data_IF_503782986867
#
_entry.id   IF_503782986867
#
_cell.length_a   1.000
_cell.length_b   1.000
_cell.length_c   1.000
_cell.angle_alpha   90.00
_cell.angle_beta   90.00
_cell.angle_gamma   90.00
#
_symmetry.space_group_name_H-M   'P 1'
#
loop_
_entity.id
_entity.type
_entity.pdbx_description
1 polymer ?
#
# COMPACT_ATOMS: atom_id res chain seq x y z
N UNK A 1 35.14 12.71 -6.98
CA UNK A 1 33.24 12.11 -7.02
C UNK A 1 33.15 11.52 -6.07
N UNK A 2 31.74 11.61 -5.37
CA UNK A 2 31.29 11.33 -4.47
C UNK A 2 30.57 9.73 -5.00
N UNK A 3 30.64 8.67 -4.69
CA UNK A 3 30.38 7.44 -5.06
C UNK A 3 28.52 8.11 -4.84
N UNK A 4 27.33 7.43 -5.70
CA UNK A 4 26.01 7.25 -5.87
C UNK A 4 25.83 7.11 -4.23
N UNK A 5 24.38 7.64 -3.15
CA UNK A 5 24.68 7.26 -1.64
C UNK A 5 23.63 6.23 -2.07
N UNK A 6 24.23 5.39 -1.98
CA UNK A 6 23.66 3.36 -1.35
C UNK A 6 22.99 3.44 -0.49
N UNK A 7 21.26 3.75 -0.66
CA UNK A 7 20.60 3.07 0.65
C UNK A 7 21.25 2.03 1.30
N UNK A 8 21.46 1.58 2.62
CA UNK A 8 21.96 0.76 3.05
C UNK A 8 20.69 -0.22 3.86
N UNK A 9 19.81 0.63 4.30
CA UNK A 9 18.35 0.87 5.23
C UNK A 9 17.20 1.53 4.83
N UNK A 10 16.37 0.59 4.64
CA UNK A 10 14.99 1.75 4.60
C UNK A 10 13.77 1.18 5.45
N UNK A 11 13.58 1.79 6.88
CA UNK A 11 12.03 1.38 7.17
C UNK A 11 11.06 2.57 7.31
N UNK A 12 10.00 2.19 6.77
CA UNK A 12 8.69 2.78 6.94
C UNK A 12 7.38 2.18 7.85
N UNK A 13 7.03 2.92 9.19
CA UNK A 13 6.17 2.80 9.62
C UNK A 13 6.75 1.45 10.70
N UNK A 14 8.08 1.00 11.41
CA UNK A 14 8.97 0.44 11.89
C UNK A 14 9.16 -0.88 10.71
N UNK A 15 8.60 -1.34 9.68
CA UNK A 15 8.77 -2.28 8.71
C UNK A 15 9.69 -2.19 7.71
N UNK A 16 10.73 -3.14 8.04
CA UNK A 16 11.92 -3.43 6.91
C UNK A 16 11.51 -3.03 5.47
N UNK A 17 11.57 -2.08 4.68
CA UNK A 17 11.15 -2.02 3.48
C UNK A 17 12.32 -1.76 2.43
N UNK A 18 13.80 -2.32 2.91
CA UNK A 18 14.62 -2.40 2.21
C UNK A 18 14.62 -3.14 0.64
N UNK A 19 14.30 -4.38 1.08
CA UNK A 19 14.18 -5.74 -0.14
C UNK A 19 12.87 -4.78 -1.50
N UNK A 20 12.52 -3.99 -1.30
CA UNK A 20 11.50 -3.52 -2.05
C UNK A 20 11.89 -2.00 -2.57
N UNK A 21 12.83 -1.42 -2.15
CA UNK A 21 13.50 -0.05 -2.00
C UNK A 21 14.31 -0.01 -3.61
N UNK A 22 13.70 0.76 -4.57
CA UNK A 22 13.84 1.15 -5.94
C UNK A 22 14.25 2.63 -5.55
N UNK A 23 15.58 2.36 -5.77
CA UNK A 23 16.70 4.08 -5.56
C UNK A 23 16.53 4.62 -7.12
N UNK A 24 15.81 5.92 -6.95
CA UNK A 24 16.00 6.53 -8.53
C UNK A 24 16.56 8.38 -8.47
N UNK A 25 16.67 8.80 -7.49
CA UNK A 25 17.88 10.07 -7.49
C UNK A 25 18.35 10.04 -5.80
N UNK A 26 19.22 11.35 -5.68
CA UNK A 26 19.53 10.95 -4.25
C UNK A 26 18.17 11.96 -3.27
N UNK A 27 16.95 12.34 -4.07
CA UNK A 27 16.08 12.92 -3.28
C UNK A 27 14.65 11.86 -3.25
N UNK A 28 14.98 10.88 -4.06
CA UNK A 28 13.87 9.90 -4.90
C UNK A 28 14.26 8.33 -4.27
N UNK A 29 13.20 7.60 -3.93
CA UNK A 29 13.23 6.47 -3.56
C UNK A 29 11.98 5.69 -3.76
N UNK A 30 11.44 4.52 -4.63
CA UNK A 30 10.14 4.02 -4.38
C UNK A 30 10.41 2.87 -3.92
N UNK A 31 9.49 2.59 -2.95
CA UNK A 31 9.47 1.34 -2.02
C UNK A 31 7.86 0.98 -1.92
N UNK A 32 7.75 -0.50 -1.08
CA UNK A 32 6.59 -0.81 -0.92
C UNK A 32 6.49 -0.99 0.65
N UNK A 33 5.68 -0.26 1.56
CA UNK A 33 5.98 -0.86 3.35
C UNK A 33 5.71 -2.25 3.20
N UNK A 34 5.94 -2.82 4.45
CA UNK A 34 5.60 -3.93 4.83
C UNK A 34 4.61 -4.18 6.11
N UNK A 35 3.86 -5.19 6.49
CA UNK A 35 2.92 -5.29 7.48
C UNK A 35 3.65 -4.46 8.64
N UNK A 36 2.91 -3.57 9.12
CA UNK A 36 3.67 -2.57 10.66
C UNK A 36 2.38 -2.26 11.10
N UNK A 37 2.54 -2.37 12.23
CA UNK A 37 1.85 -1.82 13.63
C UNK A 37 0.63 -0.34 12.83
N UNK A 38 -0.40 -0.84 13.53
CA UNK A 38 -1.54 0.23 13.34
C UNK A 38 -1.18 1.82 13.82
N UNK A 39 -0.89 2.68 13.11
CA UNK A 39 -0.32 4.00 13.74
C UNK A 39 0.20 4.92 13.18
N UNK A 40 0.77 6.18 13.51
CA UNK A 40 1.80 6.48 12.65
C UNK A 40 2.85 6.62 12.89
N UNK A 41 3.76 6.34 12.15
CA UNK A 41 4.99 5.98 12.09
C UNK A 41 6.10 6.62 11.12
N UNK A 42 7.44 6.91 11.50
CA UNK A 42 8.43 7.89 10.91
C UNK A 42 8.55 6.56 9.44
N UNK A 43 9.49 7.66 8.37
CA UNK A 43 10.19 6.63 7.66
C UNK A 43 12.01 7.04 7.96
N UNK A 44 12.46 6.39 8.10
CA UNK A 44 13.93 6.14 8.38
C UNK A 44 14.93 5.58 7.30
N UNK A 45 16.05 6.47 6.83
CA UNK A 45 16.63 5.73 6.07
C UNK A 45 17.88 6.36 5.85
N UNK A 46 18.90 5.13 5.83
CA UNK A 46 20.05 4.85 5.94
C UNK A 46 21.01 4.39 4.70
N UNK A 47 22.24 5.53 5.01
CA UNK A 47 22.85 5.46 3.88
C UNK A 47 24.18 5.00 4.11
N UNK A 48 24.98 4.35 3.10
CA UNK A 48 26.43 4.03 3.07
C UNK A 48 27.44 5.48 3.61
N UNK A 49 26.81 6.57 3.32
CA UNK A 49 27.83 7.68 4.54
C UNK A 49 27.79 7.33 5.81
N UNK A 50 26.86 6.64 6.36
CA UNK A 50 26.74 6.36 7.81
C UNK A 50 25.32 7.79 8.23
N UNK A 51 25.13 8.47 7.58
CA UNK A 51 24.14 9.06 7.90
C UNK A 51 22.88 8.51 8.01
N UNK A 52 22.01 8.63 9.29
CA UNK A 52 20.53 8.27 9.11
C UNK A 52 20.20 9.55 9.04
N UNK A 53 18.94 9.22 8.31
CA UNK A 53 17.67 10.46 7.64
C UNK A 53 16.25 10.31 8.39
N UNK A 54 15.49 10.99 8.77
CA UNK A 54 14.15 10.94 9.07
C UNK A 54 13.35 12.00 8.31
N UNK A 55 12.05 11.53 7.70
CA UNK A 55 11.40 12.35 7.08
C UNK A 55 10.65 13.10 8.21
N UNK A 56 10.44 14.52 7.63
CA UNK A 56 9.30 15.96 8.46
C UNK A 56 7.44 15.16 8.60
N UNK A 57 7.73 14.37 7.23
CA UNK A 57 6.33 13.49 7.49
C UNK A 57 5.91 11.98 7.98
N UNK A 58 5.40 11.49 8.34
CA UNK A 58 4.76 10.49 8.88
C UNK A 58 3.89 9.44 8.08
N UNK A 59 3.97 8.16 7.92
CA UNK A 59 3.16 7.53 7.58
C UNK A 59 2.16 7.03 8.25
N UNK A 60 1.00 6.68 7.90
CA UNK A 60 -0.30 5.76 8.93
C UNK A 60 -0.39 4.52 8.30
N UNK A 61 0.23 3.56 9.20
CA UNK A 61 -0.20 2.11 9.09
C UNK A 61 -1.52 1.72 9.48
N UNK A 62 -2.34 1.71 8.56
CA UNK A 62 -3.80 0.90 9.13
C UNK A 62 -4.02 -0.79 9.30
N UNK A 63 -4.06 -1.14 9.83
CA UNK A 63 -4.50 -2.71 9.74
C UNK A 63 -5.81 -3.18 9.17
N UNK A 64 -5.68 -3.21 7.53
CA UNK A 64 -6.96 -3.62 7.12
C UNK A 64 -6.66 -5.27 7.17
N UNK A 65 -7.78 -6.25 7.53
CA UNK A 65 -7.84 -7.54 7.37
C UNK A 65 -8.80 -7.66 6.41
N UNK A 66 -8.40 -7.88 5.04
CA UNK A 66 -9.52 -8.13 3.97
C UNK A 66 -10.41 -9.14 4.41
N UNK A 67 -11.59 -8.92 4.21
CA UNK A 67 -12.37 -10.17 4.33
C UNK A 67 -12.68 -10.51 3.01
N UNK A 68 -12.50 -11.94 2.87
CA UNK A 68 -12.60 -12.16 0.89
C UNK A 68 -13.97 -12.33 0.45
N UNK A 69 -15.34 -11.93 1.58
CA UNK A 69 -16.40 -11.96 1.20
C UNK A 69 -16.87 -9.89 0.79
N UNK A 70 -15.66 -9.19 1.32
CA UNK A 70 -15.52 -7.61 1.35
C UNK A 70 -14.84 -7.02 0.31
N UNK A 71 -15.73 -6.28 -0.61
CA UNK A 71 -15.00 -5.27 -1.85
C UNK A 71 -13.70 -4.56 -0.93
N UNK A 72 -12.71 -4.46 -1.56
CA UNK A 72 -11.34 -3.77 -0.90
C UNK A 72 -10.79 -3.34 -2.44
N UNK A 73 -9.96 -2.56 -1.82
CA UNK A 73 -9.05 -1.86 -3.22
C UNK A 73 -7.62 -2.14 -2.93
N UNK A 74 -7.44 -3.65 -3.68
CA UNK A 74 -6.28 -4.03 -4.27
C UNK A 74 -5.22 -2.93 -5.23
N UNK A 75 -4.51 -2.39 -4.79
CA UNK A 75 -3.48 -2.06 -5.62
C UNK A 75 -2.14 -3.08 -6.43
N UNK A 76 -3.02 -2.94 -7.79
CA UNK A 76 -2.46 -4.19 -8.70
C UNK A 76 -1.52 -3.23 -9.76
N UNK A 77 -0.61 -4.09 -9.56
CA UNK A 77 0.63 -3.64 -10.96
C UNK A 77 0.37 -3.45 -12.12
N UNK A 78 0.37 -2.22 -12.63
CA UNK A 78 -0.30 -2.17 -13.90
C UNK A 78 0.92 -3.13 -14.84
N UNK A 79 0.40 -3.86 -15.67
CA UNK A 79 1.13 -5.19 -16.73
C UNK A 79 0.36 -4.42 -17.86
N UNK A 80 1.39 -4.52 -19.21
CA UNK A 80 1.24 -4.33 -20.34
C UNK A 80 -0.26 -5.71 -20.87
N UNK A 81 -0.91 -5.24 -21.27
CA UNK A 81 -2.31 -6.33 -21.67
C UNK A 81 -1.63 -7.50 -22.60
N UNK A 82 -0.67 -7.20 -23.45
CA UNK A 82 -0.24 -8.06 -24.03
C UNK A 82 0.84 -8.67 -23.33
N UNK A 83 1.25 -8.67 -22.59
CA UNK A 83 2.74 -9.27 -21.41
C UNK A 83 1.42 -10.31 -20.53
N UNK A 84 0.14 -9.77 -20.32
CA UNK A 84 -0.75 -10.67 -19.73
C UNK A 84 -1.36 -11.34 -20.01
N UNK A 85 -2.08 -11.22 -21.34
CA UNK A 85 -1.77 -12.25 -22.54
C UNK A 85 -1.57 -13.61 -23.26
N UNK A 86 0.20 -12.92 -23.38
CA UNK A 86 1.24 -13.86 -23.11
C UNK A 86 1.65 -14.61 -21.50
N UNK A 87 1.62 -14.45 -20.51
CA UNK A 87 1.85 -15.04 -19.35
C UNK A 87 0.49 -16.52 -19.37
N UNK A 88 -0.59 -15.86 -19.61
CA UNK A 88 -2.07 -16.44 -19.26
C UNK A 88 -2.31 -17.36 -20.37
N UNK A 89 -1.67 -17.93 -21.07
CA UNK A 89 -1.72 -19.15 -21.94
C UNK A 89 -3.26 -20.09 -21.93
N UNK A 90 -4.40 -19.11 -21.70
CA UNK A 90 -5.87 -19.02 -21.92
C UNK A 90 -6.38 -18.99 -20.87
N UNK A 91 -6.27 -18.36 -20.25
CA UNK A 91 -7.18 -17.39 -18.98
C UNK A 91 -8.39 -16.02 -19.11
N UNK A 92 -9.18 -16.88 -20.20
CA UNK A 92 -10.54 -15.49 -20.53
C UNK A 92 -10.50 -14.97 -18.95
N UNK A 93 -10.81 -13.85 -18.80
CA UNK A 93 -11.34 -13.48 -17.45
C UNK A 93 -12.81 -13.53 -17.51
N UNK A 94 -13.24 -14.90 -16.36
CA UNK A 94 -14.37 -14.91 -15.92
C UNK A 94 -14.91 -13.96 -15.33
N UNK A 95 -16.14 -12.94 -16.00
CA UNK A 95 -16.54 -12.02 -15.02
C UNK A 95 -17.64 -12.88 -14.43
N UNK A 96 -18.08 -13.13 -13.38
CA UNK A 96 -18.92 -13.51 -12.86
C UNK A 96 -20.42 -13.07 -12.94
N UNK A 97 -20.87 -13.50 -14.13
CA UNK A 97 -22.39 -13.83 -14.39
C UNK A 97 -23.45 -13.45 -13.10
N UNK A 98 -23.26 -12.76 -12.38
CA UNK A 98 -24.69 -12.50 -11.54
C UNK A 98 -26.00 -11.86 -12.34
N UNK A 99 -26.72 -12.76 -12.24
CA UNK A 99 -28.22 -12.48 -12.38
C UNK A 99 -29.35 -13.07 -12.09
N UNK A 100 -29.66 -12.26 -11.20
CA UNK A 100 -31.21 -12.03 -11.17
C UNK A 100 -31.63 -11.19 -9.65
N UNK A 101 -31.89 -10.26 -9.63
CA UNK A 101 -32.77 -9.83 -8.68
C UNK A 101 -32.86 -9.19 -7.34
N UNK A 102 -32.89 -8.11 -7.23
CA UNK A 102 -33.17 -7.42 -5.82
C UNK A 102 -32.14 -6.59 -5.53
N UNK A 103 -31.28 -5.85 -5.74
CA UNK A 103 -30.71 -4.50 -5.20
C UNK A 103 -29.78 -4.15 -5.82
N UNK A 104 -29.73 -2.94 -6.90
CA UNK A 104 -28.33 -2.62 -7.81
C UNK A 104 -27.52 -2.02 -6.84
N UNK A 105 -27.96 -1.16 -5.86
CA UNK A 105 -26.64 -1.20 -4.72
C UNK A 105 -26.23 -1.38 -3.81
N UNK A 106 -26.81 -2.18 -2.77
CA UNK A 106 -26.29 -2.92 -1.93
C UNK A 106 -25.71 -2.15 -0.99
N UNK A 107 -26.12 -1.11 -0.36
CA UNK A 107 -26.02 -0.43 0.43
C UNK A 107 -26.75 -0.51 2.06
N UNK A 108 -27.20 -1.72 1.91
CA UNK A 108 -28.40 -2.30 3.22
C UNK A 108 -27.96 -2.82 4.44
N UNK A 109 -26.50 -3.22 4.33
CA UNK A 109 -25.97 -4.14 5.46
C UNK A 109 -24.41 -3.71 5.53
N UNK A 110 -24.03 -2.64 6.18
CA UNK A 110 -22.51 -1.82 6.79
C UNK A 110 -22.65 -2.83 7.92
N UNK A 111 -22.43 -3.63 7.99
CA UNK A 111 -22.46 -5.20 8.85
C UNK A 111 -20.52 -5.28 8.95
N UNK A 112 -19.94 -4.69 9.87
CA UNK A 112 -18.58 -4.30 10.36
C UNK A 112 -17.79 -3.79 9.17
N UNK A 113 -18.03 -2.97 8.46
CA UNK A 113 -17.34 -1.96 8.23
C UNK A 113 -15.98 -1.78 9.64
N UNK A 114 -15.03 -1.77 9.55
CA UNK A 114 -13.96 -1.01 10.34
C UNK A 114 -14.35 0.37 10.50
N UNK A 115 -15.80 0.43 11.29
CA UNK A 115 -16.02 2.31 10.94
C UNK A 115 -15.04 2.85 11.94
N UNK A 116 -14.08 3.58 11.12
CA UNK A 116 -13.76 4.25 12.23
C UNK A 116 -14.23 5.51 12.86
N UNK A 117 -14.42 5.75 14.09
CA UNK A 117 -15.29 6.59 14.28
C UNK A 117 -14.76 7.82 13.94
N UNK A 118 -15.81 8.73 14.57
CA UNK A 118 -15.92 9.86 13.58
C UNK A 118 -14.76 10.75 14.47
N UNK A 119 -14.39 10.71 15.69
CA UNK A 119 -13.32 11.33 16.36
C UNK A 119 -11.80 10.76 15.63
N UNK A 120 -11.87 9.23 15.15
CA UNK A 120 -10.92 9.04 14.55
C UNK A 120 -10.50 8.94 13.56
N UNK A 121 -11.54 9.67 12.37
CA UNK A 121 -11.34 10.03 11.57
C UNK A 121 -10.98 11.35 10.82
N UNK A 122 -11.52 12.17 12.49
CA UNK A 122 -11.22 13.70 12.35
C UNK A 122 -9.25 13.52 12.82
N UNK A 123 -8.96 12.24 13.50
CA UNK A 123 -7.45 12.47 13.70
C UNK A 123 -6.85 11.30 12.66
N UNK A 124 -7.35 11.12 11.74
CA UNK A 124 -6.88 11.13 9.98
C UNK A 124 -6.62 11.97 9.17
N UNK A 125 -7.86 12.99 9.52
CA UNK A 125 -7.94 14.32 8.53
C UNK A 125 -8.29 15.05 8.93
N UNK A 126 -7.45 16.20 9.85
CA UNK A 126 -7.35 17.21 10.36
C UNK A 126 -7.33 18.53 9.25
N UNK A 127 -8.39 19.53 9.67
CA UNK A 127 -8.52 20.48 8.80
C UNK A 127 -7.61 21.57 8.55
#
# INVERSE_FOLDING_TARGET
MRPPPVVTGLTICGANCLLSADYKSASKIIARTGQSHPGKGDVIVSTRSGRVGSCTVQFRSVGLVPDPLKESAVWLEEMDPDELRARSGSVTPVSPQINTSNDPLGTGVDVFSYKFTEEQLEDIYPE
#
